data_IF_900181187282
#
_entry.id   IF_900181187282
#
_cell.length_a   1.000
_cell.length_b   1.000
_cell.length_c   1.000
_cell.angle_alpha   90.00
_cell.angle_beta   90.00
_cell.angle_gamma   90.00
#
_symmetry.space_group_name_H-M   'P 1'
#
loop_
_entity.id
_entity.type
_entity.pdbx_description
1 polymer ?
#
# COMPACT_ATOMS: atom_id res chain seq x y z
N UNK A 1 -11.31 -2.48 -1.29
CA UNK A 1 -11.00 -2.01 -0.12
C UNK A 1 -8.94 -2.53 -0.77
N UNK A 2 -8.65 -1.74 0.26
CA UNK A 2 -6.57 -1.94 -0.31
C UNK A 2 -6.47 -3.24 0.50
N UNK A 3 -5.97 -4.54 0.07
CA UNK A 3 -5.68 -6.09 0.23
C UNK A 3 -4.21 -5.47 1.04
N UNK A 4 -3.51 -4.36 1.03
CA UNK A 4 -2.69 -4.29 2.16
C UNK A 4 -3.80 -2.88 3.02
N UNK A 5 -3.80 -3.57 3.81
CA UNK A 5 -4.10 -1.94 4.89
C UNK A 5 -2.78 -1.32 5.36
N UNK A 6 -2.18 -0.68 4.18
CA UNK A 6 -1.33 0.43 4.71
C UNK A 6 -1.77 1.64 4.59
N UNK A 7 -1.42 2.62 5.39
CA UNK A 7 -1.63 3.69 5.74
C UNK A 7 -0.59 4.90 4.80
N UNK A 8 -1.67 5.68 4.39
CA UNK A 8 -0.60 6.87 3.81
C UNK A 8 -0.10 8.10 5.12
N UNK A 9 0.70 8.21 5.56
CA UNK A 9 1.44 8.96 6.56
C UNK A 9 1.55 9.89 6.28
N UNK A 10 2.25 10.20 4.53
CA UNK A 10 2.71 11.59 4.22
C UNK A 10 2.66 11.23 2.61
N UNK A 11 2.53 12.19 1.65
CA UNK A 11 2.89 11.97 0.26
C UNK A 11 3.18 13.43 -0.41
N UNK A 12 3.78 13.24 -1.39
CA UNK A 12 3.82 14.27 -2.44
C UNK A 12 4.05 13.94 -4.01
N UNK A 13 3.53 14.73 -4.76
CA UNK A 13 3.30 14.17 -6.02
C UNK A 13 3.67 15.22 -6.69
N UNK A 14 4.97 14.74 -7.69
CA UNK A 14 5.75 15.26 -9.09
C UNK A 14 4.92 14.79 -10.17
N UNK A 15 5.82 16.04 -11.35
CA UNK A 15 5.09 15.62 -12.51
C UNK A 15 5.62 14.43 -13.23
N UNK A 16 6.22 13.18 -13.02
CA UNK A 16 6.75 12.79 -13.16
C UNK A 16 7.21 11.12 -12.43
N UNK A 17 7.04 11.27 -10.82
CA UNK A 17 7.21 10.54 -9.95
C UNK A 17 6.16 10.74 -8.76
N UNK A 18 6.31 10.19 -7.43
CA UNK A 18 5.58 10.22 -6.63
C UNK A 18 6.50 9.56 -5.24
N UNK A 19 6.09 10.76 -4.14
CA UNK A 19 6.94 10.44 -3.08
C UNK A 19 5.83 10.17 -1.97
N UNK A 20 6.14 8.96 -1.25
CA UNK A 20 5.04 8.38 -0.04
C UNK A 20 5.99 7.99 0.89
N UNK A 21 5.20 8.05 2.30
CA UNK A 21 5.02 7.98 3.70
C UNK A 21 4.41 7.05 3.87
N UNK A 22 4.61 5.82 4.15
CA UNK A 22 3.51 4.62 4.14
C UNK A 22 3.88 3.90 5.84
N UNK A 23 2.79 3.49 6.25
CA UNK A 23 2.72 2.28 7.27
C UNK A 23 2.36 1.33 6.34
N UNK A 24 2.98 0.03 6.51
CA UNK A 24 2.76 -1.20 6.07
C UNK A 24 2.91 -2.13 7.26
N UNK A 25 1.72 -3.15 7.42
CA UNK A 25 1.26 -4.05 8.04
C UNK A 25 2.53 -4.97 7.94
N UNK A 26 3.27 -5.93 9.08
CA UNK A 26 4.51 -6.47 8.79
C UNK A 26 3.95 -7.62 8.00
N UNK A 27 2.69 -8.03 8.25
CA UNK A 27 2.31 -9.43 7.95
C UNK A 27 2.41 -9.44 5.88
N UNK A 28 2.70 -8.33 5.51
CA UNK A 28 2.61 -7.50 3.85
C UNK A 28 3.99 -7.56 3.28
N UNK A 29 4.75 -8.43 2.20
CA UNK A 29 5.42 -8.01 2.00
C UNK A 29 5.86 -6.56 1.23
N UNK A 30 6.47 -5.45 1.17
CA UNK A 30 6.75 -4.55 0.60
C UNK A 30 6.65 -4.32 -0.95
N UNK A 31 7.32 -5.76 -1.68
CA UNK A 31 6.91 -5.98 -2.75
C UNK A 31 5.83 -5.85 -3.31
N UNK A 32 5.09 -6.74 -2.24
CA UNK A 32 3.33 -6.64 -2.75
C UNK A 32 2.41 -5.73 -2.52
N UNK A 33 2.51 -4.54 -1.30
CA UNK A 33 2.33 -3.88 -1.39
C UNK A 33 2.43 -2.88 -2.84
N UNK A 34 3.66 -2.60 -3.06
CA UNK A 34 3.83 -1.64 -4.31
C UNK A 34 3.54 -1.80 -5.47
N UNK A 35 3.38 -3.29 -5.26
CA UNK A 35 2.76 -4.10 -6.81
C UNK A 35 1.51 -3.98 -7.25
N UNK A 36 0.65 -3.84 -5.72
CA UNK A 36 -0.86 -3.56 -5.32
C UNK A 36 -1.18 -1.93 -5.83
N UNK A 37 -0.51 -1.27 -5.13
CA UNK A 37 -0.31 0.25 -5.22
C UNK A 37 -0.45 0.69 -6.87
N UNK A 38 0.94 0.27 -7.61
CA UNK A 38 0.88 0.25 -9.08
C UNK A 38 0.19 -0.14 -9.85
N UNK A 39 -0.26 -1.02 -9.57
CA UNK A 39 -1.14 -2.08 -10.93
C UNK A 39 -2.78 -1.16 -10.41
N UNK A 40 -3.17 -0.83 -9.11
CA UNK A 40 -4.77 -0.12 -9.64
C UNK A 40 -4.72 1.31 -9.76
N UNK A 41 -3.48 1.43 -9.14
CA UNK A 41 -3.22 3.53 -9.59
C UNK A 41 -3.19 3.37 -11.08
N UNK A 42 -2.19 2.55 -12.08
CA UNK A 42 -2.03 2.76 -13.19
C UNK A 42 -3.72 2.37 -14.00
N UNK A 43 -4.51 1.30 -13.61
CA UNK A 43 -5.87 0.78 -13.57
C UNK A 43 -6.98 1.68 -13.83
N UNK A 44 -6.90 2.39 -12.60
CA UNK A 44 -7.77 3.61 -12.25
C UNK A 44 -7.49 4.81 -13.26
N UNK A 45 -5.97 5.09 -13.20
CA UNK A 45 -5.56 6.32 -14.35
C UNK A 45 -5.66 6.23 -15.71
N UNK A 46 -5.97 4.61 -16.35
CA UNK A 46 -6.19 4.33 -17.57
C UNK A 46 -7.65 4.77 -17.59
N UNK A 47 -8.34 4.34 -16.43
CA UNK A 47 -9.61 4.56 -17.55
C UNK A 47 -10.53 5.90 -17.07
N UNK A 48 -10.05 6.29 -15.96
CA UNK A 48 -10.54 7.81 -15.27
C UNK A 48 -9.75 8.77 -16.33
N UNK A 49 -8.89 9.00 -16.70
CA UNK A 49 -7.99 10.05 -17.21
C UNK A 49 -7.82 10.14 -18.81
N UNK A 50 -7.42 8.58 -19.42
CA UNK A 50 -6.99 7.92 -20.66
C UNK A 50 -8.56 7.61 -21.31
N UNK A 51 -9.39 7.24 -20.67
CA UNK A 51 -10.83 6.80 -20.93
C UNK A 51 -10.85 5.65 -22.07
N UNK A 52 -9.89 4.70 -21.57
CA UNK A 52 -9.53 3.36 -22.24
C UNK A 52 -10.43 2.57 -21.53
N UNK A 53 -11.26 1.91 -22.52
CA UNK A 53 -12.10 0.65 -21.68
C UNK A 53 -11.33 -0.93 -21.73
N UNK A 54 -10.57 -0.92 -22.54
CA UNK A 54 -9.49 -1.99 -22.63
C UNK A 54 -7.69 -1.20 -22.01
N UNK A 55 -7.06 -1.81 -21.02
CA UNK A 55 -6.10 -1.75 -19.85
C UNK A 55 -4.97 -2.55 -20.41
N UNK A 56 -4.88 -3.68 -21.22
CA UNK A 56 -3.91 -4.62 -21.57
C UNK A 56 -3.24 -3.80 -22.59
N UNK A 57 -1.76 -3.99 -22.45
CA UNK A 57 -0.45 -3.23 -23.36
C UNK A 57 -0.41 -2.01 -22.68
N UNK A 58 -0.69 -1.39 -22.00
CA UNK A 58 -0.83 0.08 -21.26
C UNK A 58 -0.24 -0.32 -20.10
N UNK A 59 0.74 0.61 -19.78
CA UNK A 59 1.90 0.93 -18.58
C UNK A 59 1.97 2.87 -18.03
N UNK A 60 1.68 2.67 -16.72
CA UNK A 60 1.26 4.08 -16.21
C UNK A 60 2.95 3.97 -15.30
N UNK A 61 3.07 3.06 -14.56
CA UNK A 61 4.65 3.27 -14.03
C UNK A 61 5.69 2.52 -14.83
N UNK A 62 6.74 3.10 -14.57
CA UNK A 62 8.04 2.37 -14.49
C UNK A 62 8.04 0.91 -13.88
N UNK A 63 9.17 -0.01 -14.11
CA UNK A 63 8.95 -1.47 -13.30
C UNK A 63 9.54 -1.70 -11.99
N UNK A 64 10.63 -0.41 -11.86
CA UNK A 64 10.99 -0.87 -10.63
C UNK A 64 10.32 0.57 -9.80
N UNK A 65 10.52 0.36 -8.31
CA UNK A 65 10.32 1.26 -7.05
C UNK A 65 11.56 1.81 -6.14
N UNK A 66 11.54 2.53 -5.28
CA UNK A 66 12.59 2.85 -4.19
C UNK A 66 11.88 2.70 -3.33
N UNK A 67 13.08 2.30 -2.03
CA UNK A 67 12.30 2.01 -0.56
C UNK A 67 13.49 2.33 0.29
N UNK A 68 13.08 2.80 1.51
CA UNK A 68 14.05 3.00 2.48
C UNK A 68 12.81 2.80 3.67
N UNK A 69 13.80 2.33 4.40
CA UNK A 69 12.95 2.04 6.14
C UNK A 69 13.41 3.07 6.62
N UNK A 70 12.21 3.92 7.42
CA UNK A 70 12.33 4.96 8.36
C UNK A 70 12.92 4.09 9.51
N UNK A 71 13.44 4.37 10.34
CA UNK A 71 13.65 3.85 11.55
C UNK A 71 12.75 4.52 12.49
N UNK A 72 11.92 3.41 13.30
CA UNK A 72 10.99 3.93 14.16
C UNK A 72 11.91 3.99 15.59
N UNK A 73 11.81 4.51 16.63
CA UNK A 73 11.85 4.85 18.07
C UNK A 73 11.92 3.40 18.68
N UNK A 74 12.51 3.23 19.68
CA UNK A 74 12.48 1.92 20.26
C UNK A 74 11.50 1.59 20.83
N UNK A 75 11.26 2.44 21.52
CA UNK A 75 9.76 1.89 22.11
C UNK A 75 8.36 1.81 21.26
N UNK A 76 8.26 2.73 20.37
CA UNK A 76 7.17 2.56 19.64
C UNK A 76 7.68 0.87 18.87
N UNK A 77 8.47 0.58 18.50
CA UNK A 77 9.14 -1.17 18.29
C UNK A 77 8.59 -1.93 19.21
N UNK A 78 9.26 -1.74 20.67
CA UNK A 78 8.51 -2.49 21.78
C UNK A 78 7.49 -2.82 22.05
N UNK A 79 6.31 -1.70 21.61
CA UNK A 79 4.81 -1.18 22.12
C UNK A 79 4.29 -2.21 20.49
N UNK A 80 4.65 -1.89 19.37
CA UNK A 80 4.50 -2.86 18.27
C UNK A 80 4.38 -4.01 18.64
N UNK A 81 5.67 -4.81 18.97
CA UNK A 81 5.58 -6.54 19.69
C UNK A 81 4.78 -6.66 20.12
N UNK A 82 4.53 -6.13 21.26
CA UNK A 82 3.27 -6.67 22.50
C UNK A 82 2.03 -6.18 21.87
N UNK A 83 1.91 -5.59 20.94
CA UNK A 83 0.43 -5.31 20.60
C UNK A 83 0.44 -6.29 19.17
N UNK A 84 0.78 -6.59 18.62
CA UNK A 84 0.88 -7.52 17.41
C UNK A 84 -0.14 -8.40 17.38
N UNK A 85 -0.47 -9.45 17.90
CA UNK A 85 -1.04 -10.43 18.21
C UNK A 85 -2.60 -10.27 18.27
N UNK A 86 -2.87 -8.77 18.84
CA UNK A 86 -4.24 -8.49 19.32
C UNK A 86 -4.27 -7.35 18.02
N UNK A 87 -3.58 -6.75 17.58
CA UNK A 87 -3.76 -6.26 16.22
C UNK A 87 -4.18 -7.09 14.63
N UNK A 88 -3.30 -8.35 15.16
CA UNK A 88 -3.60 -9.20 14.19
C UNK A 88 -5.11 -10.25 13.99
N UNK A 89 -5.38 -10.11 15.25
CA UNK A 89 -6.64 -10.71 15.64
C UNK A 89 -7.56 -9.33 15.27
N UNK A 90 -8.14 -8.80 15.26
CA UNK A 90 -8.98 -7.59 15.10
C UNK A 90 -8.92 -6.91 14.05
N UNK A 91 -7.91 -7.25 12.91
CA UNK A 91 -7.68 -7.62 11.10
C UNK A 91 -8.47 -8.63 10.92
N UNK A 92 -8.22 -9.94 11.02
CA UNK A 92 -9.01 -10.90 11.07
C UNK A 92 -10.21 -10.89 11.20
N UNK A 93 -10.70 -10.25 12.19
CA UNK A 93 -12.47 -10.23 12.57
C UNK A 93 -12.87 -9.16 11.94
N UNK A 94 -12.04 -7.90 11.26
CA UNK A 94 -12.82 -7.01 10.31
C UNK A 94 -13.20 -7.62 8.91
N UNK A 95 -11.96 -8.64 8.52
CA UNK A 95 -11.63 -9.30 7.11
C UNK A 95 -12.91 -10.07 7.25
N UNK A 96 -13.25 -10.94 8.13
CA UNK A 96 -14.43 -11.74 7.82
C UNK A 96 -15.72 -11.05 7.86
N UNK A 97 -16.03 -9.74 8.45
CA UNK A 97 -16.97 -9.17 9.09
C UNK A 97 -17.18 -8.28 7.00
N UNK A 98 -16.38 -8.36 5.81
CA UNK A 98 -16.51 -7.72 5.28
C UNK A 98 -17.02 -8.94 3.61
N UNK A 99 -16.57 -10.31 3.94
CA UNK A 99 -17.65 -10.89 3.20
C UNK A 99 -18.94 -11.22 3.07
N UNK A 100 -19.74 -10.50 3.75
CA UNK A 100 -21.23 -10.63 3.89
C UNK A 100 -21.63 -9.50 2.80
#
# INVERSE_FOLDING_TARGET
MSPTRSEVLEGYLMSDHIHMCLSVPPKYGIAFAFRFLKGKSAGLIHRTVLKKKRISGLHFWGRGYCVSIVRLDEETIRNYIREQENIEKEQLYLDLDFDE
#
